data_IF_241658908206
#
_entry.id   IF_241658908206
#
_cell.length_a   1.000
_cell.length_b   1.000
_cell.length_c   1.000
_cell.angle_alpha   90.00
_cell.angle_beta   90.00
_cell.angle_gamma   90.00
#
_symmetry.space_group_name_H-M   'P 1'
#
loop_
_entity.id
_entity.type
_entity.pdbx_description
1 polymer ?
#
# COMPACT_ATOMS: atom_id res chain seq x y z
N UNK A 1 -19.09 14.76 7.80
CA UNK A 1 -20.85 15.51 6.91
C UNK A 1 -20.27 16.80 6.22
N UNK A 2 -20.79 17.40 5.36
CA UNK A 2 -20.11 18.82 4.85
C UNK A 2 -19.80 19.63 5.66
N UNK A 3 -18.84 20.44 5.69
CA UNK A 3 -17.92 21.59 6.55
C UNK A 3 -19.37 22.80 6.34
N UNK A 4 -19.81 23.20 7.86
CA UNK A 4 -20.67 24.43 7.96
C UNK A 4 -19.77 25.72 8.15
N UNK A 5 -20.01 26.43 7.16
CA UNK A 5 -19.54 28.19 7.15
C UNK A 5 -20.10 28.68 8.04
N UNK A 6 -19.68 29.69 8.91
CA UNK A 6 -20.40 30.55 9.62
C UNK A 6 -20.73 31.70 8.51
N UNK A 7 -22.00 32.40 8.60
CA UNK A 7 -22.14 33.64 7.76
C UNK A 7 -21.97 35.12 8.40
N UNK A 8 -21.07 35.91 8.20
CA UNK A 8 -20.89 36.83 8.61
C UNK A 8 -21.63 38.13 8.57
N UNK A 9 -22.36 37.85 7.28
CA UNK A 9 -23.55 38.84 6.98
C UNK A 9 -22.24 39.72 5.95
N UNK A 10 -22.92 40.71 5.01
CA UNK A 10 -22.23 41.54 4.39
C UNK A 10 -21.93 42.67 4.70
N UNK A 11 -21.86 43.65 5.89
CA UNK A 11 -22.02 44.53 6.46
C UNK A 11 -21.68 44.43 8.01
N UNK A 12 -20.90 44.88 8.71
CA UNK A 12 -20.79 45.24 10.05
C UNK A 12 -22.16 45.28 10.97
N UNK A 13 -22.38 44.56 11.82
CA UNK A 13 -23.34 44.68 12.20
C UNK A 13 -25.30 44.80 11.99
N UNK A 14 -25.20 44.63 10.98
CA UNK A 14 -26.36 44.42 10.28
C UNK A 14 -27.36 43.27 10.57
N UNK A 15 -27.17 42.80 11.43
CA UNK A 15 -27.43 41.44 11.82
C UNK A 15 -28.17 40.45 10.88
N UNK A 16 -27.66 40.53 9.68
CA UNK A 16 -27.81 39.89 8.25
C UNK A 16 -27.39 38.49 8.01
N UNK A 17 -26.30 37.94 9.07
CA UNK A 17 -25.69 37.16 9.32
C UNK A 17 -26.11 36.05 10.72
N UNK A 18 -25.46 34.60 10.71
CA UNK A 18 -25.98 33.72 11.59
C UNK A 18 -26.01 34.76 13.26
N UNK A 19 -26.93 34.28 13.82
CA UNK A 19 -27.17 34.45 15.39
C UNK A 19 -25.80 33.80 15.92
N UNK A 20 -25.29 34.27 17.22
CA UNK A 20 -24.23 33.66 18.06
C UNK A 20 -24.27 31.87 18.46
N UNK A 21 -26.12 31.63 18.28
CA UNK A 21 -26.53 30.21 18.48
C UNK A 21 -26.28 29.55 17.54
N UNK A 22 -26.80 30.03 16.36
CA UNK A 22 -26.20 29.29 14.93
C UNK A 22 -24.88 29.34 14.49
N UNK A 23 -23.95 30.37 14.83
CA UNK A 23 -22.74 29.90 14.08
C UNK A 23 -22.01 29.00 15.61
N UNK A 24 -22.47 29.35 16.68
CA UNK A 24 -21.66 28.26 17.75
C UNK A 24 -22.21 26.61 17.66
N UNK A 25 -23.78 26.83 16.97
CA UNK A 25 -24.35 25.18 16.50
C UNK A 25 -22.88 24.60 15.72
N UNK A 26 -22.97 25.19 14.25
CA UNK A 26 -21.95 24.85 13.24
C UNK A 26 -20.57 24.70 13.41
N UNK A 27 -20.44 25.71 14.30
CA UNK A 27 -18.43 24.87 15.47
C UNK A 27 -18.94 23.88 16.17
N UNK A 28 -20.00 23.49 16.79
CA UNK A 28 -19.51 22.35 17.77
C UNK A 28 -20.50 21.25 16.48
N UNK A 29 -20.88 20.72 15.86
CA UNK A 29 -20.74 20.06 14.61
C UNK A 29 -20.21 20.14 13.60
N UNK A 30 -19.29 21.23 13.31
CA UNK A 30 -17.92 20.90 12.64
C UNK A 30 -16.62 19.94 13.50
N UNK A 31 -16.75 20.03 15.03
CA UNK A 31 -16.05 19.88 15.58
C UNK A 31 -16.34 18.37 16.22
N UNK A 32 -17.53 18.25 15.78
CA UNK A 32 -18.11 16.42 16.20
C UNK A 32 -17.37 15.82 15.00
N UNK A 33 -17.84 15.80 13.48
CA UNK A 33 -17.12 15.66 12.40
C UNK A 33 -15.61 15.69 12.26
N UNK A 34 -14.88 16.43 13.10
CA UNK A 34 -13.52 16.31 13.57
C UNK A 34 -12.76 15.21 14.23
N UNK A 35 -13.37 15.11 15.04
CA UNK A 35 -13.33 14.06 16.46
C UNK A 35 -14.09 12.81 16.49
N UNK A 36 -14.96 12.50 14.97
CA UNK A 36 -15.18 11.16 14.55
C UNK A 36 -14.11 10.89 13.27
N UNK A 37 -13.56 11.69 12.71
CA UNK A 37 -12.76 11.74 11.57
C UNK A 37 -10.97 10.69 11.90
N UNK A 38 -10.86 11.52 13.14
CA UNK A 38 -9.93 10.73 13.97
C UNK A 38 -10.02 9.89 14.25
N UNK A 39 -9.57 8.22 14.38
CA UNK A 39 -10.04 7.87 15.29
C UNK A 39 -10.15 7.86 16.84
N UNK A 40 -11.07 7.11 17.57
CA UNK A 40 -11.72 7.07 18.84
C UNK A 40 -9.79 6.82 19.85
N UNK A 41 -9.85 8.29 20.24
CA UNK A 41 -8.36 8.39 20.98
C UNK A 41 -8.19 7.41 22.30
N UNK A 42 -9.61 6.81 22.68
CA UNK A 42 -8.69 5.82 23.60
C UNK A 42 -8.69 4.43 23.67
N UNK A 43 -8.64 4.54 22.07
CA UNK A 43 -8.59 3.01 21.03
C UNK A 43 -7.25 2.90 20.58
N UNK A 44 -6.80 3.91 20.21
CA UNK A 44 -5.76 4.27 19.31
C UNK A 44 -5.78 3.12 18.07
N UNK A 45 -7.28 2.78 17.41
CA UNK A 45 -7.63 3.04 16.49
C UNK A 45 -7.80 3.34 14.95
N UNK A 46 -7.41 3.14 13.26
CA UNK A 46 -7.62 4.19 12.20
C UNK A 46 -8.79 3.03 12.01
N UNK A 47 -9.97 3.85 11.83
CA UNK A 47 -10.92 3.20 11.50
C UNK A 47 -12.39 3.67 10.48
N UNK A 48 -13.08 3.31 9.37
CA UNK A 48 -13.69 3.52 8.28
C UNK A 48 -15.17 3.48 9.02
N UNK A 49 -16.09 4.69 9.42
CA UNK A 49 -17.45 3.70 9.86
C UNK A 49 -18.24 3.56 8.67
N UNK A 50 -17.42 3.81 7.94
CA UNK A 50 -18.76 3.48 6.07
C UNK A 50 -18.73 1.66 6.59
N UNK A 51 -19.52 0.85 6.29
CA UNK A 51 -19.73 -0.13 5.70
C UNK A 51 -19.18 -0.74 4.77
N UNK A 52 -17.98 -1.51 4.54
CA UNK A 52 -16.83 -1.95 3.78
C UNK A 52 -16.39 -1.00 2.79
N UNK A 53 -16.27 0.40 3.41
CA UNK A 53 -15.43 1.32 3.28
C UNK A 53 -13.98 1.49 3.94
N UNK A 54 -12.92 1.31 3.13
CA UNK A 54 -11.98 1.44 2.66
C UNK A 54 -11.14 2.09 4.05
N UNK A 55 -9.65 2.09 4.28
CA UNK A 55 -8.94 2.83 5.10
C UNK A 55 -8.11 3.30 4.12
N UNK A 56 -7.77 4.79 4.03
CA UNK A 56 -6.47 4.91 2.79
C UNK A 56 -5.58 5.62 3.57
N UNK A 57 -4.44 5.36 3.71
CA UNK A 57 -3.49 5.97 4.30
C UNK A 57 -2.44 5.97 2.92
N UNK A 58 -2.39 7.45 2.01
CA UNK A 58 -1.82 7.55 1.04
C UNK A 58 -0.95 9.04 1.49
N UNK A 59 0.16 9.38 0.47
CA UNK A 59 1.05 10.45 0.93
C UNK A 59 0.13 11.42 -0.51
N UNK A 60 0.53 12.73 -0.22
CA UNK A 60 0.43 13.86 -0.93
C UNK A 60 1.62 13.72 -2.47
N UNK A 61 1.38 13.71 -3.76
CA UNK A 61 2.42 13.44 -4.79
C UNK A 61 3.23 12.49 -4.43
N UNK A 62 4.54 12.61 -4.36
CA UNK A 62 5.97 12.08 -4.54
C UNK A 62 6.45 11.59 -3.29
N UNK A 63 5.53 11.47 -2.02
CA UNK A 63 5.67 12.04 -0.42
C UNK A 63 5.58 9.95 -0.52
N UNK A 64 5.49 9.84 1.11
CA UNK A 64 6.10 8.95 1.46
C UNK A 64 4.93 8.21 3.00
N UNK A 65 4.37 6.95 3.16
CA UNK A 65 3.82 7.33 4.65
C UNK A 65 5.05 6.31 4.57
N UNK A 66 5.52 7.12 6.51
CA UNK A 66 6.35 6.26 7.26
C UNK A 66 5.50 5.79 8.26
N UNK A 67 5.98 4.38 8.83
CA UNK A 67 4.89 3.55 10.22
C UNK A 67 6.29 2.96 10.52
N UNK A 68 6.95 3.27 12.08
CA UNK A 68 7.74 2.63 12.87
C UNK A 68 7.90 1.41 12.63
N UNK A 69 6.74 0.80 13.28
CA UNK A 69 7.05 -0.80 13.09
C UNK A 69 6.09 -1.04 12.57
N UNK A 70 5.62 -1.81 11.51
CA UNK A 70 4.87 -2.44 10.70
C UNK A 70 4.33 -4.01 10.85
N UNK A 71 3.29 -4.18 11.33
CA UNK A 71 2.73 -5.33 11.85
C UNK A 71 1.28 -5.97 10.83
N UNK A 72 0.84 -6.74 10.03
CA UNK A 72 0.26 -7.13 9.38
C UNK A 72 -0.06 -8.20 9.81
N UNK A 73 -1.19 -8.31 10.45
CA UNK A 73 -1.75 -10.17 11.26
C UNK A 73 -2.79 -10.58 10.38
N UNK A 74 -3.51 -9.86 9.34
CA UNK A 74 -4.07 -11.11 8.28
C UNK A 74 -3.56 -10.45 6.76
N UNK A 75 -4.04 -11.02 5.87
CA UNK A 75 -4.46 -11.00 4.50
C UNK A 75 -2.87 -11.07 3.10
N UNK A 76 -3.31 -10.44 2.14
CA UNK A 76 -2.25 -10.77 1.07
C UNK A 76 -1.53 -8.79 1.31
N UNK A 77 -0.76 -8.51 0.68
CA UNK A 77 -0.02 -7.38 0.20
C UNK A 77 -0.23 -7.30 -1.50
N UNK A 78 -1.10 -6.24 -2.02
CA UNK A 78 -0.52 -6.71 -3.41
C UNK A 78 -0.77 -5.19 -4.03
N UNK A 79 0.11 -4.46 -4.81
CA UNK A 79 -0.45 -3.09 -5.53
C UNK A 79 -1.23 -2.86 -5.81
N UNK A 80 -1.82 -1.39 -6.07
CA UNK A 80 -3.24 -1.00 -6.54
C UNK A 80 -2.81 -0.52 -8.04
N UNK A 81 -1.26 -0.31 -8.81
CA UNK A 81 -1.38 0.01 -10.17
C UNK A 81 -0.75 -1.71 -10.43
N UNK A 82 -1.89 -1.64 -11.73
CA UNK A 82 -1.55 -2.81 -12.97
C UNK A 82 0.06 -2.87 -13.44
N UNK A 83 1.08 -4.16 -12.74
CA UNK A 83 1.56 -4.44 -13.75
C UNK A 83 3.04 -3.77 -12.59
N UNK A 84 2.68 -2.92 -11.35
CA UNK A 84 3.49 -2.35 -10.15
C UNK A 84 4.07 -3.40 -9.30
N UNK A 85 5.32 -3.40 -9.02
CA UNK A 85 6.19 -4.71 -8.25
C UNK A 85 5.56 -4.27 -7.06
N UNK A 86 5.80 -5.33 -5.99
CA UNK A 86 5.56 -5.05 -4.68
C UNK A 86 7.24 -5.20 -4.23
N UNK A 87 7.86 -4.17 -4.01
CA UNK A 87 9.17 -4.13 -3.53
C UNK A 87 9.03 -4.36 -2.03
N UNK A 88 9.99 -5.44 -1.68
CA UNK A 88 10.05 -5.40 -0.28
C UNK A 88 11.82 -5.22 0.54
N UNK A 89 12.10 -3.97 0.87
CA UNK A 89 13.79 -4.05 1.07
C UNK A 89 13.84 -3.42 2.63
N UNK A 90 14.58 -3.44 2.96
CA UNK A 90 15.85 -3.43 4.09
C UNK A 90 16.39 -1.94 4.43
N UNK A 91 16.20 -1.28 5.18
CA UNK A 91 16.99 -0.62 4.85
C UNK A 91 18.99 -0.90 6.02
N UNK A 92 19.72 -0.47 5.52
CA UNK A 92 21.55 -0.96 5.78
C UNK A 92 21.49 -2.34 5.61
N UNK A 93 21.82 -3.29 6.53
CA UNK A 93 22.30 -4.38 6.12
C UNK A 93 20.90 -5.61 7.20
N UNK A 94 20.07 -5.44 7.12
CA UNK A 94 18.78 -6.04 7.31
C UNK A 94 18.38 -7.09 6.36
N UNK A 95 17.63 -8.06 6.47
CA UNK A 95 17.12 -9.03 5.59
C UNK A 95 15.81 -9.33 5.25
N UNK A 96 15.56 -9.68 4.27
CA UNK A 96 14.07 -10.35 4.23
C UNK A 96 13.83 -11.79 4.66
N UNK A 97 13.50 -11.70 5.61
CA UNK A 97 13.42 -12.83 6.49
C UNK A 97 11.56 -14.12 6.52
N UNK A 98 11.87 -15.07 6.01
CA UNK A 98 11.06 -15.83 5.93
C UNK A 98 10.71 -16.68 7.40
N UNK A 99 10.19 -16.64 8.11
CA UNK A 99 10.38 -17.68 9.27
C UNK A 99 9.40 -18.66 9.32
N UNK A 100 8.51 -19.13 8.51
CA UNK A 100 7.99 -20.32 7.84
C UNK A 100 9.08 -21.32 7.03
N UNK A 101 8.90 -22.71 6.56
CA UNK A 101 9.62 -22.99 5.79
C UNK A 101 9.00 -23.06 4.32
N UNK A 102 8.78 -22.34 3.91
CA UNK A 102 8.00 -22.47 2.72
C UNK A 102 7.80 -20.86 2.26
N UNK A 103 8.21 -21.11 0.90
CA UNK A 103 7.51 -19.93 -0.09
C UNK A 103 6.87 -20.30 -1.36
N UNK A 104 5.95 -20.04 -2.00
CA UNK A 104 5.12 -20.34 -2.69
C UNK A 104 4.93 -19.33 -4.31
N UNK A 105 5.44 -19.86 -5.35
CA UNK A 105 5.31 -18.95 -6.37
C UNK A 105 4.42 -19.82 -7.25
N UNK A 106 2.62 -19.09 -7.05
CA UNK A 106 1.89 -19.60 -7.68
C UNK A 106 2.20 -19.57 -9.41
N UNK A 107 2.78 -19.19 -9.94
CA UNK A 107 3.06 -18.87 -11.76
C UNK A 107 4.01 -20.08 -12.05
N UNK A 108 3.88 -20.66 -12.62
CA UNK A 108 4.93 -21.38 -13.39
C UNK A 108 5.64 -20.98 -14.15
N UNK A 109 7.29 -20.74 -14.61
CA UNK A 109 8.07 -20.23 -15.97
C UNK A 109 9.14 -21.30 -16.39
N UNK A 110 8.92 -21.98 -17.60
CA UNK A 110 9.77 -22.89 -18.00
C UNK A 110 10.51 -21.54 -19.01
N UNK A 111 11.91 -21.09 -18.61
CA UNK A 111 12.55 -20.63 -18.88
C UNK A 111 13.45 -21.00 -20.32
N UNK A 112 13.74 -20.53 -21.28
CA UNK A 112 14.12 -20.12 -22.64
C UNK A 112 16.10 -19.66 -21.62
N UNK A 113 16.97 -21.07 -22.50
CA UNK A 113 18.11 -20.19 -22.30
C UNK A 113 18.01 -18.53 -22.46
N UNK A 114 17.70 -17.99 -23.56
CA UNK A 114 18.04 -16.45 -23.80
C UNK A 114 17.00 -15.73 -23.39
N UNK A 115 16.11 -16.52 -22.65
CA UNK A 115 15.06 -15.82 -22.20
C UNK A 115 13.87 -14.79 -22.92
N UNK A 116 13.18 -14.19 -22.42
CA UNK A 116 12.24 -13.38 -22.97
C UNK A 116 11.96 -11.43 -22.12
N UNK A 117 11.29 -10.55 -22.91
CA UNK A 117 11.84 -9.17 -22.68
C UNK A 117 10.94 -9.33 -21.31
N UNK A 118 11.50 -8.27 -20.27
CA UNK A 118 11.05 -8.62 -18.80
C UNK A 118 11.18 -9.79 -17.83
N UNK A 119 12.58 -10.31 -18.22
CA UNK A 119 13.38 -10.90 -17.69
C UNK A 119 14.63 -9.90 -17.26
N UNK A 120 14.47 -10.07 -15.81
CA UNK A 120 15.65 -8.99 -14.98
C UNK A 120 16.69 -10.05 -14.57
N UNK A 121 18.28 -9.51 -14.48
CA UNK A 121 18.77 -10.27 -13.40
C UNK A 121 18.47 -10.53 -11.51
N UNK A 122 18.65 -11.67 -11.51
CA UNK A 122 18.49 -11.88 -9.97
C UNK A 122 17.01 -12.79 -9.81
N UNK A 123 16.06 -12.80 -10.81
CA UNK A 123 14.87 -13.49 -10.82
C UNK A 123 14.71 -14.81 -10.64
N UNK A 124 14.13 -15.41 -10.18
CA UNK A 124 14.07 -16.66 -9.81
C UNK A 124 12.40 -17.49 -10.15
N UNK A 125 12.70 -18.52 -10.90
CA UNK A 125 11.55 -18.99 -11.40
C UNK A 125 11.57 -20.31 -11.23
N UNK A 126 10.63 -21.35 -11.32
CA UNK A 126 10.34 -22.73 -11.44
C UNK A 126 9.64 -23.62 -12.49
N UNK A 127 9.48 -24.32 -12.43
CA UNK A 127 8.85 -25.34 -12.86
C UNK A 127 8.35 -26.83 -12.23
N UNK A 128 8.07 -27.56 -12.96
CA UNK A 128 7.93 -29.47 -12.18
C UNK A 128 9.64 -30.22 -11.96
N UNK A 129 10.13 -29.84 -13.10
CA UNK A 129 11.57 -30.28 -13.11
C UNK A 129 12.55 -29.57 -12.77
N UNK A 130 12.62 -28.22 -12.77
CA UNK A 130 13.49 -27.29 -12.61
C UNK A 130 13.49 -26.16 -11.77
N UNK A 131 14.51 -25.71 -11.08
CA UNK A 131 14.49 -24.27 -10.66
C UNK A 131 15.44 -23.21 -11.66
N UNK A 132 14.76 -21.86 -11.64
CA UNK A 132 15.32 -21.24 -12.45
C UNK A 132 16.49 -20.13 -11.94
N UNK A 133 17.72 -19.34 -12.71
CA UNK A 133 17.86 -18.75 -12.26
C UNK A 133 18.37 -17.54 -13.40
N UNK A 134 17.81 -16.15 -13.38
CA UNK A 134 18.28 -15.07 -14.32
C UNK A 134 19.63 -14.52 -13.80
N UNK A 135 20.55 -14.72 -14.77
CA UNK A 135 21.78 -13.81 -14.52
C UNK A 135 21.94 -12.79 -15.13
N UNK A 136 21.38 -12.36 -15.72
CA UNK A 136 21.58 -11.24 -16.51
C UNK A 136 20.34 -10.33 -17.47
N UNK A 137 19.94 -9.17 -17.34
CA UNK A 137 18.50 -8.33 -17.88
C UNK A 137 18.34 -9.37 -19.63
N UNK A 138 17.67 -9.48 -19.58
CA UNK A 138 17.26 -10.23 -21.07
C UNK A 138 17.70 -9.08 -22.24
N UNK A 139 18.31 -9.57 -23.39
CA UNK A 139 19.17 -8.58 -24.67
C UNK A 139 19.06 -9.37 -25.99
N UNK A 140 18.12 -10.53 -25.58
CA UNK A 140 17.57 -11.39 -26.96
C UNK A 140 18.78 -11.85 -27.57
N UNK A 141 19.54 -12.28 -27.14
CA UNK A 141 20.57 -13.17 -27.78
C UNK A 141 21.71 -13.87 -26.86
N UNK A 142 21.78 -13.33 -25.97
CA UNK A 142 22.55 -14.19 -24.14
C UNK A 142 21.98 -14.87 -23.90
N UNK A 143 22.32 -15.97 -23.57
CA UNK A 143 21.86 -16.89 -22.57
C UNK A 143 22.13 -16.50 -20.94
N UNK A 144 21.13 -15.99 -20.62
CA UNK A 144 20.60 -15.43 -19.57
C UNK A 144 20.07 -16.21 -18.57
N UNK A 145 19.04 -17.67 -18.53
CA UNK A 145 18.82 -18.26 -17.65
C UNK A 145 19.71 -19.23 -17.26
N UNK A 146 20.06 -19.72 -16.44
CA UNK A 146 20.55 -20.52 -15.52
C UNK A 146 19.66 -22.19 -15.31
N UNK A 147 19.34 -23.21 -14.79
CA UNK A 147 18.36 -24.24 -14.59
C UNK A 147 19.22 -25.41 -13.35
N UNK A 148 18.49 -25.60 -12.42
CA UNK A 148 18.84 -26.42 -11.37
C UNK A 148 17.87 -27.14 -11.46
N UNK A 149 17.92 -28.84 -11.52
CA UNK A 149 17.05 -29.64 -11.94
C UNK A 149 16.87 -30.67 -10.51
N UNK A 150 15.42 -30.33 -10.94
CA UNK A 150 14.96 -30.85 -9.17
C UNK A 150 14.87 -32.28 -9.39
N UNK A 151 14.90 -33.07 -8.32
CA UNK A 151 14.36 -34.70 -8.10
C UNK A 151 13.75 -34.61 -6.84
N UNK A 152 13.17 -36.75 -6.78
CA UNK A 152 12.28 -36.33 -5.85
C UNK A 152 13.36 -36.81 -4.90
N UNK A 153 12.68 -36.74 -3.68
CA UNK A 153 13.22 -37.64 -2.31
C UNK A 153 12.33 -38.04 -1.88
#
# INVERSE_FOLDING_TARGET
MARLNIDTGTEGNVATGDTLRTAMTKINTNFIDVYGLVGDPSTGLLTNSTTNGDIKVQPNGTGIVEIDQLQINDTTITPLITNGDLTLGVNGTGQVVVADDRIVINTTKTASGVGSAGDVAGSIAWDTTNLYVCTANYDGSTAVWKKLVLQAI
#
